data_IF_344032885156
#
_entry.id   IF_344032885156
#
_cell.length_a   1.000
_cell.length_b   1.000
_cell.length_c   1.000
_cell.angle_alpha   90.00
_cell.angle_beta   90.00
_cell.angle_gamma   90.00
#
_symmetry.space_group_name_H-M   'P 1'
#
loop_
_entity.id
_entity.type
_entity.pdbx_description
1 polymer ?
#
# COMPACT_ATOMS: atom_id res chain seq x y z
N UNK A 1 -9.60 -34.94 25.18
CA UNK A 1 -10.90 -33.90 26.08
C UNK A 1 -10.67 -33.62 27.25
N UNK A 2 -11.02 -32.16 27.36
CA UNK A 2 -10.56 -31.21 29.02
C UNK A 2 -11.83 -32.19 30.13
N UNK A 3 -11.40 -31.99 30.84
CA UNK A 3 -12.04 -32.44 31.67
C UNK A 3 -12.69 -31.55 32.48
N UNK A 4 -12.84 -30.25 32.27
CA UNK A 4 -13.46 -29.56 32.84
C UNK A 4 -13.15 -28.19 32.04
N UNK A 5 -13.83 -26.98 32.04
CA UNK A 5 -13.44 -25.61 31.42
C UNK A 5 -12.06 -25.05 31.80
N UNK A 6 -11.16 -25.39 30.65
CA UNK A 6 -9.67 -24.48 31.62
C UNK A 6 -9.06 -25.85 32.08
N UNK A 7 -9.19 -27.27 31.92
CA UNK A 7 -8.35 -28.24 32.80
C UNK A 7 -7.80 -29.09 31.26
N UNK A 8 -6.67 -28.96 30.97
CA UNK A 8 -6.65 -29.98 29.48
C UNK A 8 -5.66 -31.35 30.03
N UNK A 9 -6.44 -31.94 29.57
CA UNK A 9 -5.82 -33.69 29.45
C UNK A 9 -4.11 -33.26 29.88
N UNK A 10 -3.49 -33.69 30.92
CA UNK A 10 -1.98 -33.36 30.96
C UNK A 10 -1.35 -34.28 29.84
N UNK A 11 -1.74 -35.13 29.21
CA UNK A 11 -1.17 -35.68 28.39
C UNK A 11 -1.15 -35.32 26.89
N UNK A 12 -2.02 -34.56 26.89
CA UNK A 12 -2.62 -33.95 25.29
C UNK A 12 -1.90 -33.45 24.51
N UNK A 13 -0.86 -33.64 23.29
CA UNK A 13 -0.05 -32.86 22.93
C UNK A 13 0.08 -33.63 21.18
N UNK A 14 -1.17 -33.20 20.69
CA UNK A 14 -1.43 -33.68 19.59
C UNK A 14 -0.23 -32.62 18.38
N UNK A 15 0.24 -33.70 17.20
CA UNK A 15 1.38 -33.21 16.55
C UNK A 15 0.36 -32.29 15.81
N UNK A 16 1.29 -30.81 15.41
CA UNK A 16 0.75 -29.69 14.44
C UNK A 16 0.43 -30.23 12.94
N UNK A 17 -0.28 -30.26 12.55
CA UNK A 17 -0.88 -30.63 11.43
C UNK A 17 0.28 -29.80 10.04
N UNK A 18 0.81 -30.48 9.02
CA UNK A 18 1.43 -30.05 7.69
C UNK A 18 0.45 -29.55 7.23
N UNK A 19 0.54 -28.01 6.65
CA UNK A 19 -0.49 -27.17 6.40
C UNK A 19 0.09 -25.97 5.40
N UNK A 20 -0.23 -25.20 4.62
CA UNK A 20 0.13 -24.14 3.63
C UNK A 20 -1.62 -23.37 3.41
N UNK A 21 -1.15 -22.14 3.53
CA UNK A 21 -2.05 -20.88 2.95
C UNK A 21 -3.52 -21.40 3.92
N UNK A 22 -3.43 -21.27 5.66
CA UNK A 22 -4.80 -21.23 6.47
C UNK A 22 -4.69 -20.20 7.05
N UNK A 23 -6.30 -20.02 7.08
CA UNK A 23 -6.56 -19.15 8.15
C UNK A 23 -7.21 -19.94 9.59
N UNK A 24 -6.38 -19.47 10.32
CA UNK A 24 -6.42 -20.84 11.71
C UNK A 24 -7.00 -19.53 12.92
N UNK A 25 -7.66 -19.43 13.65
CA UNK A 25 -7.74 -18.42 15.13
C UNK A 25 -6.47 -18.50 16.05
N UNK A 26 -6.19 -17.40 16.90
CA UNK A 26 -5.72 -17.42 17.78
C UNK A 26 -6.16 -16.54 19.03
N UNK A 27 -5.47 -16.79 20.32
CA UNK A 27 -5.88 -16.00 21.49
C UNK A 27 -4.35 -15.78 21.76
N UNK A 28 -4.09 -14.84 22.79
CA UNK A 28 -3.31 -14.58 24.08
C UNK A 28 -4.02 -14.39 25.41
N UNK A 29 -3.95 -15.46 25.98
CA UNK A 29 -4.24 -15.22 27.81
C UNK A 29 -3.09 -14.94 28.46
N UNK A 30 -3.47 -14.08 29.25
CA UNK A 30 -2.75 -13.59 30.76
C UNK A 30 -3.14 -14.29 31.93
N UNK A 31 -2.50 -14.75 32.47
CA UNK A 31 -2.79 -16.27 33.45
C UNK A 31 -1.98 -15.73 34.61
N UNK A 32 -2.83 -15.69 35.51
CA UNK A 32 -2.32 -15.11 37.14
C UNK A 32 -2.24 -16.83 37.94
N UNK A 33 -1.34 -17.72 37.85
CA UNK A 33 -1.35 -19.20 38.19
C UNK A 33 -1.11 -18.63 39.50
N UNK A 34 -1.66 -19.59 40.03
CA UNK A 34 -1.13 -19.56 41.80
C UNK A 34 0.56 -20.12 41.68
N UNK A 35 0.52 -21.24 41.11
CA UNK A 35 2.28 -22.10 41.43
C UNK A 35 2.93 -21.48 40.39
N UNK A 36 2.33 -21.13 38.77
CA UNK A 36 3.66 -21.00 38.16
C UNK A 36 3.88 -19.33 38.35
N UNK A 37 2.65 -18.76 38.51
CA UNK A 37 2.95 -16.99 38.77
C UNK A 37 2.49 -16.80 37.14
N UNK A 38 2.53 -15.32 36.94
CA UNK A 38 1.89 -14.34 35.90
C UNK A 38 2.84 -15.16 35.02
N UNK A 39 1.93 -15.33 33.76
CA UNK A 39 2.44 -15.35 32.65
C UNK A 39 1.76 -15.56 31.09
N UNK A 40 1.96 -15.11 29.90
CA UNK A 40 1.02 -15.52 28.88
C UNK A 40 1.15 -17.08 28.55
N UNK A 41 -0.47 -17.27 27.95
CA UNK A 41 -0.63 -18.28 27.26
C UNK A 41 -0.75 -17.98 25.83
N UNK A 42 -0.12 -18.49 24.43
CA UNK A 42 -0.31 -18.45 23.18
C UNK A 42 -1.25 -19.69 22.54
N UNK A 43 -2.46 -19.73 22.31
CA UNK A 43 -2.88 -20.67 21.32
C UNK A 43 -3.00 -20.32 19.56
N UNK A 44 -3.26 -21.40 19.25
CA UNK A 44 -3.55 -21.20 17.72
C UNK A 44 -4.53 -22.40 17.34
N UNK A 45 -5.33 -22.22 16.87
CA UNK A 45 -6.02 -23.34 16.51
C UNK A 45 -6.74 -23.49 15.31
N UNK A 46 -6.44 -25.10 14.78
CA UNK A 46 -6.97 -25.02 13.64
C UNK A 46 -8.73 -25.08 13.65
N UNK A 47 -9.60 -25.62 14.19
CA UNK A 47 -10.66 -25.53 14.34
C UNK A 47 -10.92 -27.11 15.40
N UNK A 48 -10.23 -27.90 15.11
CA UNK A 48 -10.38 -28.77 15.79
C UNK A 48 -9.71 -29.20 16.87
N UNK A 49 -8.33 -28.41 17.09
CA UNK A 49 -7.34 -28.42 18.76
C UNK A 49 -6.54 -26.65 18.35
N UNK A 50 -6.62 -26.39 19.95
CA UNK A 50 -5.79 -25.68 20.44
C UNK A 50 -4.54 -25.72 20.57
N UNK A 51 -4.15 -25.99 19.95
CA UNK A 51 -1.94 -25.63 20.42
C UNK A 51 -1.87 -24.93 20.89
N UNK A 52 -1.19 -25.08 22.80
CA UNK A 52 -1.28 -23.97 23.23
C UNK A 52 0.65 -24.11 23.74
N UNK A 53 1.01 -22.79 23.90
CA UNK A 53 2.33 -22.29 24.45
C UNK A 53 1.96 -21.65 25.40
N UNK A 54 3.19 -21.58 26.44
CA UNK A 54 3.23 -20.37 27.89
C UNK A 54 4.61 -20.05 27.71
N UNK A 55 4.84 -18.53 28.30
CA UNK A 55 5.85 -17.79 28.27
C UNK A 55 5.79 -16.71 29.33
N UNK A 56 6.84 -16.17 30.27
CA UNK A 56 6.22 -15.01 30.81
C UNK A 56 6.81 -13.57 30.24
N UNK A 57 7.24 -13.57 28.51
CA UNK A 57 7.68 -12.32 28.04
C UNK A 57 6.29 -12.06 27.04
N UNK A 58 5.54 -12.61 26.35
CA UNK A 58 4.65 -12.64 25.72
C UNK A 58 5.05 -12.68 24.23
N UNK A 59 4.82 -11.98 23.14
CA UNK A 59 5.23 -12.22 22.07
C UNK A 59 6.26 -11.19 21.62
N UNK A 60 7.12 -11.97 20.59
CA UNK A 60 8.29 -11.20 21.05
C UNK A 60 8.40 -9.93 19.77
N UNK A 61 8.76 -8.88 20.57
CA UNK A 61 8.80 -7.60 19.72
C UNK A 61 9.76 -7.79 18.45
N UNK A 62 9.03 -6.19 17.56
CA UNK A 62 10.32 -6.77 16.32
C UNK A 62 11.75 -7.00 16.41
N UNK A 63 12.19 -8.16 15.76
CA UNK A 63 13.47 -8.62 15.82
C UNK A 63 14.04 -9.23 16.77
N UNK A 64 12.72 -9.12 17.96
CA UNK A 64 13.46 -10.48 18.92
C UNK A 64 12.63 -11.96 18.55
N UNK A 65 13.54 -12.54 19.84
CA UNK A 65 13.15 -13.90 19.49
C UNK A 65 12.67 -14.37 21.42
N UNK A 66 11.72 -14.98 21.20
CA UNK A 66 11.05 -15.41 22.89
C UNK A 66 11.12 -16.73 23.05
N UNK A 67 11.48 -17.52 24.14
CA UNK A 67 10.93 -19.15 24.01
C UNK A 67 9.86 -19.07 24.56
N UNK A 68 9.03 -20.40 23.76
CA UNK A 68 7.75 -20.03 24.47
C UNK A 68 7.60 -21.76 24.41
N UNK A 69 6.88 -22.21 26.04
CA UNK A 69 7.06 -23.75 26.65
C UNK A 69 5.53 -24.65 25.78
N UNK A 70 5.96 -25.80 25.02
CA UNK A 70 4.83 -26.01 24.88
C UNK A 70 4.07 -26.79 25.89
N UNK A 71 2.69 -26.40 26.10
CA UNK A 71 1.91 -26.79 27.05
C UNK A 71 0.84 -28.03 26.28
N UNK A 72 -0.36 -28.48 27.30
CA UNK A 72 -1.31 -29.67 26.64
C UNK A 72 -1.97 -28.53 25.81
N UNK A 73 -2.33 -29.44 24.80
CA UNK A 73 -3.76 -28.68 24.12
C UNK A 73 -4.85 -28.64 24.52
N UNK A 74 -6.05 -27.34 23.81
CA UNK A 74 -6.84 -27.59 24.37
C UNK A 74 -8.38 -27.41 23.55
N UNK A 75 -9.27 -27.15 23.87
CA UNK A 75 -10.42 -27.34 22.92
C UNK A 75 -10.39 -26.15 22.53
N UNK A 76 -11.00 -25.36 21.21
CA UNK A 76 -10.69 -24.68 20.41
C UNK A 76 -12.01 -23.56 21.20
N UNK A 77 -13.00 -23.76 21.81
CA UNK A 77 -13.84 -23.41 22.67
C UNK A 77 -13.16 -22.36 23.85
N UNK A 78 -12.64 -23.06 24.52
CA UNK A 78 -11.52 -22.76 25.65
C UNK A 78 -10.93 -21.38 25.21
N UNK A 79 -10.15 -21.47 24.08
CA UNK A 79 -9.80 -20.05 23.45
C UNK A 79 -10.30 -18.69 24.22
N UNK A 80 -11.77 -18.82 24.31
CA UNK A 80 -12.58 -17.65 24.69
C UNK A 80 -12.74 -17.35 25.84
N UNK A 81 -12.21 -18.55 27.13
CA UNK A 81 -12.48 -17.89 28.69
C UNK A 81 -11.56 -16.98 29.19
N UNK A 82 -12.47 -16.53 29.60
CA UNK A 82 -11.76 -15.37 30.75
C UNK A 82 -12.46 -15.57 32.22
N UNK A 83 -11.76 -15.97 33.19
CA UNK A 83 -12.59 -16.25 34.39
C UNK A 83 -11.67 -16.60 35.50
N UNK A 84 -12.15 -17.34 36.49
CA UNK A 84 -11.14 -17.65 37.88
C UNK A 84 -10.93 -19.17 37.53
N UNK A 85 -10.02 -20.25 37.79
CA UNK A 85 -10.10 -21.50 37.42
C UNK A 85 -9.68 -21.80 39.48
N UNK A 86 -10.69 -22.32 39.49
CA UNK A 86 -10.93 -22.70 40.98
C UNK A 86 -10.04 -23.76 41.89
N UNK A 87 -9.34 -24.66 41.31
CA UNK A 87 -8.93 -25.36 41.40
C UNK A 87 -8.42 -26.36 40.50
N UNK A 88 -7.18 -27.30 40.70
CA UNK A 88 -6.72 -28.20 39.84
C UNK A 88 -5.64 -27.45 39.11
N UNK A 89 -5.15 -28.12 37.92
CA UNK A 89 -3.71 -27.46 37.00
C UNK A 89 -4.03 -26.00 36.71
N UNK A 90 -3.02 -25.35 37.03
CA UNK A 90 -3.76 -23.65 36.19
C UNK A 90 -4.73 -23.08 37.06
N UNK A 91 -5.26 -23.68 38.69
CA UNK A 91 -5.45 -22.53 39.41
C UNK A 91 -4.65 -21.20 39.39
N UNK A 92 -6.04 -20.04 39.29
CA UNK A 92 -6.15 -18.58 39.03
C UNK A 92 -6.75 -18.25 38.14
N UNK A 93 -6.21 -16.84 37.63
CA UNK A 93 -7.50 -15.90 36.84
C UNK A 93 -7.20 -15.85 35.18
N UNK A 94 -7.46 -16.07 34.54
CA UNK A 94 -7.54 -15.96 32.80
C UNK A 94 -7.77 -14.64 32.55
N UNK A 95 -7.32 -14.03 31.48
CA UNK A 95 -7.82 -12.92 31.07
C UNK A 95 -7.61 -12.88 29.74
N UNK A 96 -8.33 -12.87 28.66
CA UNK A 96 -8.25 -13.18 27.10
C UNK A 96 -7.36 -11.30 26.70
N UNK A 97 -5.93 -11.23 26.20
CA UNK A 97 -5.72 -10.25 26.37
C UNK A 97 -5.73 -9.35 24.33
N UNK A 98 -5.69 -10.89 23.81
CA UNK A 98 -6.04 -10.39 22.28
C UNK A 98 -6.27 -11.53 21.78
N UNK A 99 -7.22 -11.46 20.50
CA UNK A 99 -7.78 -12.91 20.16
C UNK A 99 -7.75 -12.30 18.30
N UNK A 100 -7.93 -13.58 17.87
CA UNK A 100 -8.78 -12.94 15.96
C UNK A 100 -7.90 -14.19 15.43
N UNK A 101 -7.96 -13.37 14.01
CA UNK A 101 -7.36 -14.76 12.72
C UNK A 101 -5.89 -14.74 12.76
N UNK A 102 -5.14 -15.17 12.48
CA UNK A 102 -3.76 -15.64 11.91
C UNK A 102 -3.60 -15.92 10.23
N UNK A 103 -2.94 -15.61 9.73
CA UNK A 103 -2.52 -16.48 8.36
C UNK A 103 -1.49 -17.13 8.09
N UNK A 104 -1.92 -18.47 8.44
CA UNK A 104 -0.72 -19.72 8.63
C UNK A 104 -0.14 -19.54 7.15
N UNK A 105 0.91 -19.02 6.83
CA UNK A 105 1.35 -19.69 5.29
C UNK A 105 1.84 -20.73 5.35
N UNK A 106 2.70 -21.44 6.53
CA UNK A 106 3.06 -23.13 6.60
C UNK A 106 3.04 -23.29 8.20
N UNK A 107 2.29 -24.43 7.79
CA UNK A 107 2.53 -25.60 9.63
C UNK A 107 3.41 -26.36 9.24
N UNK A 108 4.08 -27.18 9.47
CA UNK A 108 4.51 -28.43 10.28
C UNK A 108 5.09 -28.77 11.62
N UNK A 109 5.16 -29.83 12.03
CA UNK A 109 5.62 -30.63 13.46
C UNK A 109 6.14 -29.58 13.98
N UNK A 110 7.53 -29.16 13.54
CA UNK A 110 8.33 -28.49 14.22
C UNK A 110 8.32 -27.04 14.33
N UNK A 111 7.80 -26.45 13.33
CA UNK A 111 7.55 -25.17 12.62
C UNK A 111 6.07 -24.74 11.91
N UNK A 112 5.99 -23.24 12.51
CA UNK A 112 4.62 -22.58 12.51
C UNK A 112 5.54 -21.25 11.91
N UNK A 113 5.24 -21.02 10.37
CA UNK A 113 5.44 -19.62 10.03
C UNK A 113 4.09 -18.84 9.55
N UNK A 114 3.45 -17.68 10.58
CA UNK A 114 2.06 -17.25 10.54
C UNK A 114 2.17 -15.55 10.27
N UNK A 115 1.20 -14.31 9.85
CA UNK A 115 1.15 -13.52 10.05
C UNK A 115 -0.36 -12.95 10.50
N UNK A 116 0.02 -12.02 11.36
CA UNK A 116 -0.91 -10.98 11.94
C UNK A 116 -1.18 -10.02 11.47
N UNK A 117 -2.59 -9.89 11.13
CA UNK A 117 -2.74 -8.50 10.10
C UNK A 117 -3.61 -7.65 11.14
N UNK A 118 -2.55 -6.60 11.89
CA UNK A 118 -2.77 -5.31 13.30
C UNK A 118 -3.16 -4.49 12.09
N UNK A 119 -4.26 -3.54 12.46
CA UNK A 119 -4.77 -2.67 11.30
C UNK A 119 -4.30 -2.54 10.31
N UNK A 120 -3.21 -1.81 9.41
CA UNK A 120 -3.23 -1.65 7.91
C UNK A 120 -1.77 -2.50 7.68
N UNK A 121 -0.84 -3.14 8.93
CA UNK A 121 0.08 -3.98 8.98
C UNK A 121 0.08 -5.46 8.74
N UNK A 122 1.17 -6.29 8.64
CA UNK A 122 1.82 -7.46 8.76
C UNK A 122 2.65 -7.64 9.60
N UNK A 123 2.36 -8.11 10.74
CA UNK A 123 3.37 -8.79 11.29
C UNK A 123 3.82 -10.36 11.04
N UNK A 124 4.92 -10.30 10.86
CA UNK A 124 5.89 -12.29 10.33
C UNK A 124 5.76 -12.38 11.64
N UNK A 125 5.39 -13.85 12.28
CA UNK A 125 6.10 -14.26 13.30
C UNK A 125 6.44 -15.75 12.49
N UNK A 126 7.15 -16.67 13.56
CA UNK A 126 7.52 -17.90 13.22
C UNK A 126 8.48 -18.50 14.72
N UNK A 127 7.32 -19.73 14.60
CA UNK A 127 7.23 -20.46 15.79
C UNK A 127 8.48 -21.76 15.25
N UNK A 128 9.47 -21.71 15.63
CA UNK A 128 10.72 -23.04 15.70
C UNK A 128 10.49 -23.91 17.09
N UNK A 129 10.31 -25.20 16.90
CA UNK A 129 10.67 -26.06 17.86
C UNK A 129 12.40 -26.80 17.42
N UNK A 130 12.59 -26.19 19.32
CA UNK A 130 13.99 -26.19 19.53
C UNK A 130 14.19 -28.07 20.35
N UNK A 131 13.35 -28.72 20.69
CA UNK A 131 14.11 -29.92 21.34
C UNK A 131 12.63 -29.28 22.98
N UNK A 132 12.47 -31.20 23.73
CA UNK A 132 11.95 -30.94 24.65
C UNK A 132 10.31 -30.50 24.41
N UNK A 133 10.18 -29.58 25.34
CA UNK A 133 8.61 -28.75 25.30
C UNK A 133 9.34 -27.30 24.55
N UNK A 134 10.39 -27.14 23.98
CA UNK A 134 10.83 -25.65 23.90
C UNK A 134 10.60 -25.13 22.24
N UNK A 135 10.34 -24.16 21.78
CA UNK A 135 9.85 -23.87 20.88
C UNK A 135 10.28 -22.40 20.76
N UNK A 136 10.92 -21.71 20.05
CA UNK A 136 11.62 -20.56 19.36
C UNK A 136 10.70 -18.70 18.53
N UNK A 137 9.99 -18.50 19.64
CA UNK A 137 9.39 -17.65 18.65
C UNK A 137 9.76 -15.99 17.89
N UNK A 138 9.92 -16.11 16.58
CA UNK A 138 10.76 -14.62 16.45
C UNK A 138 9.77 -13.86 15.62
N UNK A 139 9.98 -12.67 15.92
CA UNK A 139 9.44 -12.05 14.84
C UNK A 139 9.94 -11.18 13.83
N UNK A 140 9.59 -11.53 12.47
CA UNK A 140 10.41 -11.46 11.07
C UNK A 140 9.84 -10.91 10.16
N UNK A 141 8.84 -9.70 11.02
CA UNK A 141 8.45 -8.47 10.11
C UNK A 141 9.75 -7.65 9.31
N UNK A 142 9.82 -7.51 7.60
CA UNK A 142 10.46 -6.67 7.35
C UNK A 142 10.51 -5.50 8.02
N UNK A 143 11.99 -5.16 7.90
CA UNK A 143 12.11 -3.92 8.38
C UNK A 143 13.62 -3.65 7.13
N UNK A 144 13.87 -1.85 7.31
CA UNK A 144 15.08 -1.66 6.50
C UNK A 144 16.48 -2.54 6.64
N UNK A 145 16.28 -2.80 7.90
CA UNK A 145 17.89 -3.28 7.78
C UNK A 145 18.03 -4.76 7.28
N UNK A 146 16.73 -5.21 7.50
CA UNK A 146 16.71 -6.85 6.68
C UNK A 146 16.52 -6.84 5.40
N UNK A 147 15.65 -5.92 4.66
CA UNK A 147 15.57 -5.64 3.26
C UNK A 147 16.46 -4.17 2.90
N UNK A 148 17.90 -4.22 2.48
CA UNK A 148 18.51 -3.29 2.57
C UNK A 148 17.89 -3.12 0.47
N UNK A 149 17.63 -4.02 0.02
CA UNK A 149 17.20 -3.81 -1.57
C UNK A 149 15.94 -3.39 -1.68
N UNK A 150 15.36 -2.64 -0.57
CA UNK A 150 14.34 -1.82 -1.27
C UNK A 150 14.78 -0.40 -0.75
N UNK A 151 14.37 0.18 -1.79
CA UNK A 151 14.58 1.63 -2.40
C UNK A 151 14.14 2.44 -1.67
N UNK A 152 14.31 3.70 -0.68
CA UNK A 152 13.83 5.04 -0.14
C UNK A 152 13.24 5.98 -1.09
N UNK A 153 13.17 6.18 -1.93
CA UNK A 153 13.13 7.35 -3.09
C UNK A 153 12.63 6.61 -4.17
N UNK A 154 11.26 7.58 -4.80
CA UNK A 154 11.08 6.98 -6.20
C UNK A 154 12.20 7.70 -7.08
N UNK A 155 12.29 7.79 -8.25
CA UNK A 155 12.95 8.13 -9.73
C UNK A 155 12.07 9.73 -9.50
N UNK A 156 13.04 10.73 -9.60
CA UNK A 156 12.29 12.00 -9.98
C UNK A 156 12.12 12.00 -11.37
N UNK A 157 11.09 12.31 -11.83
CA UNK A 157 10.49 12.73 -12.90
C UNK A 157 9.96 13.99 -13.46
N UNK A 158 11.12 14.97 -14.22
CA UNK A 158 10.84 16.21 -15.06
C UNK A 158 9.30 16.27 -15.29
N UNK A 159 8.48 17.42 -14.86
CA UNK A 159 6.75 17.46 -15.91
C UNK A 159 7.56 18.21 -17.06
N UNK A 160 6.39 18.13 -18.09
CA UNK A 160 6.40 18.42 -19.74
C UNK A 160 4.68 18.99 -19.85
N UNK A 161 4.14 19.76 -20.44
CA UNK A 161 2.91 20.30 -21.26
C UNK A 161 2.77 19.47 -22.21
N UNK A 162 1.90 18.38 -22.08
CA UNK A 162 1.05 17.78 -23.18
C UNK A 162 1.87 18.13 -24.32
N UNK A 163 1.14 19.25 -24.86
CA UNK A 163 1.68 19.64 -26.10
C UNK A 163 3.27 19.35 -26.64
N UNK A 164 4.18 19.07 -25.68
CA UNK A 164 5.36 19.08 -25.72
C UNK A 164 5.68 17.64 -26.67
N UNK A 165 5.00 16.95 -26.00
CA UNK A 165 5.15 15.25 -26.78
C UNK A 165 5.47 15.35 -27.91
N UNK A 166 6.68 14.63 -28.31
CA UNK A 166 7.12 14.37 -29.22
C UNK A 166 6.35 12.68 -29.87
N UNK A 167 5.50 12.88 -30.66
CA UNK A 167 5.32 11.66 -31.60
C UNK A 167 5.79 10.92 -32.17
N UNK A 168 7.17 11.61 -33.04
CA UNK A 168 8.57 10.82 -34.17
C UNK A 168 9.42 10.86 -33.49
N UNK A 169 9.44 11.38 -32.26
CA UNK A 169 11.02 10.53 -30.84
C UNK A 169 11.49 9.47 -31.30
N UNK A 170 12.03 8.57 -32.14
CA UNK A 170 12.22 7.35 -31.83
C UNK A 170 12.65 6.40 -30.47
N UNK A 171 13.87 7.41 -29.76
CA UNK A 171 13.96 7.33 -28.84
C UNK A 171 13.53 7.64 -27.38
N UNK A 172 12.33 7.59 -27.67
CA UNK A 172 11.33 7.43 -26.63
C UNK A 172 10.47 6.79 -26.86
N UNK A 173 9.45 6.27 -25.39
CA UNK A 173 8.03 5.22 -25.71
C UNK A 173 7.49 6.07 -24.69
N UNK A 174 6.33 5.99 -25.40
CA UNK A 174 4.97 6.84 -24.60
C UNK A 174 3.98 6.10 -23.73
N UNK A 175 3.89 5.78 -22.05
CA UNK A 175 2.93 5.34 -21.29
C UNK A 175 2.38 5.97 -20.83
N UNK A 176 1.01 5.39 -20.53
CA UNK A 176 0.24 5.90 -19.29
C UNK A 176 0.41 5.87 -18.11
N UNK A 177 0.11 7.53 -17.43
CA UNK A 177 0.63 6.86 -15.95
C UNK A 177 -0.24 6.68 -14.88
N UNK A 178 -0.37 5.53 -15.01
CA UNK A 178 -1.01 4.75 -13.88
C UNK A 178 -1.71 4.93 -12.43
N UNK A 179 -2.78 5.34 -12.65
CA UNK A 179 -3.70 5.85 -11.16
C UNK A 179 -3.49 4.78 -9.98
N UNK A 180 -2.28 4.74 -9.63
CA UNK A 180 -2.35 3.64 -8.20
C UNK A 180 -1.45 3.85 -6.98
N UNK A 181 -1.16 3.17 -6.79
CA UNK A 181 0.28 3.23 -5.58
C UNK A 181 1.47 2.78 -6.16
N UNK A 182 2.72 3.65 -6.22
CA UNK A 182 3.82 3.09 -6.01
C UNK A 182 4.28 2.09 -5.41
N UNK A 183 5.08 0.66 -5.79
CA UNK A 183 4.94 -0.21 -5.34
C UNK A 183 5.99 -0.64 -5.45
N UNK A 184 6.90 -1.87 -5.13
CA UNK A 184 8.45 -2.22 -5.34
C UNK A 184 7.75 -4.04 -5.33
N UNK A 185 8.19 -4.68 -6.46
CA UNK A 185 8.27 -5.99 -6.45
C UNK A 185 9.36 -6.59 -6.25
N UNK A 186 9.77 -7.33 -4.96
CA UNK A 186 10.82 -8.26 -4.42
C UNK A 186 10.91 -9.17 -5.05
N UNK A 187 11.71 -9.83 -6.02
CA UNK A 187 12.22 -11.09 -6.09
C UNK A 187 12.95 -11.97 -5.49
N UNK A 188 13.26 -12.75 -4.95
CA UNK A 188 13.97 -14.22 -3.92
C UNK A 188 13.96 -14.98 -4.59
N UNK A 189 14.54 -16.00 -4.81
CA UNK A 189 14.67 -17.67 -4.73
C UNK A 189 13.84 -18.20 -3.78
N UNK A 190 13.16 -19.12 -3.94
CA UNK A 190 12.21 -19.79 -2.67
C UNK A 190 11.13 -19.10 -2.26
N UNK A 191 11.38 -17.79 -2.26
CA UNK A 191 9.76 -16.59 -1.94
C UNK A 191 9.09 -16.50 -2.81
N UNK A 192 7.77 -16.13 -2.28
CA UNK A 192 6.89 -15.33 -3.46
C UNK A 192 7.54 -14.38 -3.91
N UNK A 193 6.87 -14.00 -4.63
CA UNK A 193 6.57 -12.36 -5.41
C UNK A 193 6.25 -11.34 -4.05
N UNK A 194 7.24 -10.99 -3.41
CA UNK A 194 6.83 -9.83 -2.53
C UNK A 194 6.68 -8.54 -3.29
N UNK A 195 5.10 -7.69 -2.49
CA UNK A 195 5.13 -6.31 -2.50
C UNK A 195 5.13 -5.51 -1.21
N UNK A 196 6.09 -4.32 -1.60
CA UNK A 196 5.99 -3.30 -1.00
C UNK A 196 5.71 -1.84 -1.20
N UNK A 197 5.42 -0.79 0.09
CA UNK A 197 5.53 0.59 -0.48
C UNK A 197 7.17 1.24 -0.38
N UNK A 198 7.16 1.84 -1.23
CA UNK A 198 8.62 2.62 -0.37
C UNK A 198 8.41 3.53 0.38
N UNK A 199 7.27 4.03 0.91
CA UNK A 199 7.21 5.03 1.89
C UNK A 199 7.73 4.45 3.17
N UNK A 200 8.14 5.15 4.26
CA UNK A 200 8.88 4.64 5.40
C UNK A 200 6.69 4.74 6.51
N UNK A 201 6.94 3.37 7.04
CA UNK A 201 5.73 3.40 8.00
C UNK A 201 5.52 4.49 8.75
N UNK A 202 4.38 5.02 9.23
CA UNK A 202 3.85 5.88 10.23
C UNK A 202 4.25 5.28 11.84
N UNK A 203 4.53 3.47 11.60
CA UNK A 203 3.71 2.93 13.19
C UNK A 203 5.16 2.39 13.79
N UNK A 204 6.09 2.51 12.81
CA UNK A 204 7.96 2.16 13.35
C UNK A 204 8.63 1.93 12.36
N UNK A 205 9.54 0.90 12.59
CA UNK A 205 10.86 0.71 11.74
C UNK A 205 10.56 -0.34 10.78
N UNK A 206 9.28 -1.13 11.00
CA UNK A 206 8.91 -1.96 9.94
C UNK A 206 8.34 -1.41 8.08
N UNK A 207 8.80 -1.89 7.53
CA UNK A 207 8.09 -1.72 6.28
C UNK A 207 6.53 -1.97 5.55
N UNK A 208 6.19 -1.30 4.74
CA UNK A 208 4.56 -1.38 4.85
C UNK A 208 4.56 -2.61 3.67
N UNK A 209 4.43 -3.79 4.07
CA UNK A 209 4.01 -5.16 3.43
C UNK A 209 2.96 -5.31 2.88
N UNK A 210 2.83 -4.95 1.37
CA UNK A 210 1.75 -5.28 0.94
C UNK A 210 0.86 -6.32 0.07
N UNK A 211 2.01 -7.46 0.16
CA UNK A 211 2.21 -8.81 -0.31
C UNK A 211 0.90 -9.55 -0.44
N UNK A 212 0.41 -9.76 0.71
CA UNK A 212 -0.72 -10.85 1.03
C UNK A 212 -2.10 -9.92 0.78
N UNK A 213 -2.02 -8.84 -0.06
CA UNK A 213 -2.84 -8.61 -0.21
C UNK A 213 -3.25 -9.01 -1.84
N UNK A 214 -2.55 -9.77 -2.24
CA UNK A 214 -2.52 -9.85 -3.89
C UNK A 214 -2.41 -11.77 -3.82
N UNK A 215 -3.24 -12.45 -3.77
CA UNK A 215 -3.15 -14.04 -4.06
C UNK A 215 -2.56 -14.43 -5.11
N UNK A 216 -2.80 -13.63 -6.19
CA UNK A 216 -2.01 -14.10 -7.45
C UNK A 216 -0.03 -14.03 -7.19
N UNK A 217 -0.06 -13.04 -6.18
CA UNK A 217 1.84 -13.11 -6.26
C UNK A 217 1.95 -13.61 -5.20
N UNK A 218 1.55 -14.00 -3.92
CA UNK A 218 2.09 -14.75 -2.86
C UNK A 218 2.09 -15.90 -3.11
N UNK A 219 1.32 -16.39 -3.43
CA UNK A 219 1.10 -17.77 -4.58
C UNK A 219 2.10 -18.21 -5.23
N UNK A 220 2.85 -17.38 -6.10
CA UNK A 220 3.56 -17.16 -7.49
C UNK A 220 4.95 -17.17 -6.36
N UNK A 221 6.07 -18.70 -7.09
CA UNK A 221 7.00 -18.28 -6.39
C UNK A 221 8.38 -17.69 -7.05
N UNK A 222 8.90 -17.74 -7.18
CA UNK A 222 9.94 -17.05 -7.70
C UNK A 222 10.90 -17.83 -8.32
N UNK A 223 10.93 -17.80 -9.66
CA UNK A 223 12.10 -18.38 -10.18
C UNK A 223 13.69 -18.05 -10.38
N UNK A 224 13.86 -19.17 -10.03
CA UNK A 224 15.64 -18.74 -9.74
C UNK A 224 16.31 -18.24 -10.50
N UNK A 225 16.69 -18.35 -11.56
CA UNK A 225 16.97 -16.87 -12.28
C UNK A 225 16.34 -15.28 -12.07
N UNK A 226 15.57 -14.83 -11.72
CA UNK A 226 14.82 -13.68 -11.33
C UNK A 226 15.71 -13.43 -9.83
N UNK A 227 16.45 -14.16 -8.60
CA UNK A 227 17.07 -13.92 -7.76
C UNK A 227 17.20 -12.41 -7.45
N UNK A 228 17.33 -11.88 -6.56
CA UNK A 228 17.41 -10.69 -6.14
C UNK A 228 17.53 -9.38 -6.80
N UNK A 229 16.19 -9.75 -7.67
CA UNK A 229 15.68 -8.25 -8.16
C UNK A 229 14.70 -7.57 -7.29
N UNK A 230 14.75 -6.34 -7.85
CA UNK A 230 13.69 -5.07 -7.49
C UNK A 230 13.30 -4.45 -8.08
N UNK A 231 11.73 -4.40 -8.75
CA UNK A 231 11.32 -3.39 -9.22
C UNK A 231 10.36 -2.38 -8.83
N UNK A 232 10.61 -1.49 -9.68
CA UNK A 232 9.79 -0.12 -9.66
C UNK A 232 8.90 -0.73 -10.08
N UNK A 233 7.11 -0.80 -9.33
CA UNK A 233 5.81 -0.67 -10.32
C UNK A 233 4.83 0.23 -9.78
N UNK A 234 3.44 -0.10 -10.03
CA UNK A 234 2.33 0.75 -9.06
C UNK A 234 1.14 -0.13 -9.12
N UNK A 235 0.90 -0.37 -8.04
CA UNK A 235 -0.04 -1.57 -8.07
C UNK A 235 -1.46 -0.37 -7.86
N UNK A 236 -2.30 -0.99 -8.21
CA UNK A 236 -3.68 -0.85 -8.34
C UNK A 236 -4.90 -1.19 -8.28
N UNK A 237 -6.31 -0.88 -8.30
CA UNK A 237 -7.27 -2.38 -8.11
C UNK A 237 -7.93 -1.86 -9.18
N UNK A 238 -8.66 -2.81 -9.64
CA UNK A 238 -9.80 -2.44 -11.19
C UNK A 238 -10.87 -3.61 -10.93
N UNK A 239 -12.05 -3.21 -11.40
CA UNK A 239 -13.22 -4.00 -12.02
C UNK A 239 -12.95 -4.79 -12.38
N UNK A 240 -14.39 -5.69 -12.85
CA UNK A 240 -14.61 -6.54 -13.55
C UNK A 240 -14.39 -6.69 -15.04
N UNK A 241 -14.35 -5.35 -15.80
CA UNK A 241 -14.07 -5.10 -16.88
C UNK A 241 -12.76 -4.51 -17.33
N UNK A 242 -11.71 -4.47 -16.05
CA UNK A 242 -10.16 -4.34 -16.13
C UNK A 242 -10.12 -2.25 -15.64
N UNK A 243 -11.06 -1.29 -15.77
CA UNK A 243 -10.92 -0.19 -15.29
C UNK A 243 -10.15 0.23 -13.84
N UNK A 244 -10.00 0.82 -13.73
CA UNK A 244 -9.01 1.38 -12.53
C UNK A 244 -9.91 1.89 -11.61
N UNK A 245 -10.12 1.73 -10.27
CA UNK A 245 -11.24 2.40 -9.51
C UNK A 245 -10.42 3.63 -9.05
N UNK A 246 -11.29 4.79 -8.80
CA UNK A 246 -11.20 6.16 -8.58
C UNK A 246 -9.55 5.98 -7.29
N UNK A 247 -9.16 6.89 -7.88
CA UNK A 247 -7.44 6.79 -7.07
C UNK A 247 -7.65 6.88 -5.17
N UNK A 248 -9.09 7.23 -4.85
CA UNK A 248 -9.03 7.74 -3.64
C UNK A 248 -9.38 5.96 -2.87
N UNK A 249 -10.22 5.33 -3.74
CA UNK A 249 -10.78 4.21 -3.61
C UNK A 249 -9.82 3.30 -3.39
N UNK A 250 -9.43 2.95 -4.57
CA UNK A 250 -8.12 1.95 -5.14
C UNK A 250 -7.18 2.05 -3.81
N UNK A 251 -6.37 3.44 -3.48
CA UNK A 251 -5.65 3.71 -2.27
C UNK A 251 -6.30 3.35 -1.38
N UNK A 252 -7.06 3.66 -0.92
CA UNK A 252 -7.86 2.89 0.29
C UNK A 252 -7.61 1.87 0.75
N UNK A 253 -8.04 0.85 -0.52
CA UNK A 253 -8.19 -0.68 -0.34
C UNK A 253 -6.52 -1.24 -0.66
N UNK A 254 -5.97 -0.32 -0.90
CA UNK A 254 -3.87 -1.10 -0.68
C UNK A 254 -3.75 0.14 0.38
N UNK A 255 -4.08 0.35 1.30
CA UNK A 255 -3.47 0.58 2.48
C UNK A 255 -4.40 0.11 3.40
N UNK A 256 -6.14 -0.45 3.37
CA UNK A 256 -6.39 -1.44 4.34
C UNK A 256 -5.76 -2.37 5.01
N UNK A 257 -6.45 -2.91 6.33
CA UNK A 257 -5.62 -4.32 6.55
C UNK A 257 -6.55 -5.12 5.59
N UNK A 258 -5.73 -6.16 5.56
CA UNK A 258 -5.49 -7.85 4.03
C UNK A 258 -6.71 -8.10 4.44
N UNK A 259 -7.53 -8.85 5.56
CA UNK A 259 -9.18 -9.38 5.52
C UNK A 259 -10.06 -8.28 5.04
N UNK A 260 -9.44 -7.35 5.33
CA UNK A 260 -10.67 -5.98 5.30
C UNK A 260 -10.40 -5.91 3.23
N UNK A 261 -9.43 -5.72 2.97
CA UNK A 261 -9.07 -5.70 1.53
C UNK A 261 -9.33 -6.91 0.96
N UNK A 262 -9.29 -8.40 1.40
CA UNK A 262 -9.02 -9.49 0.24
C UNK A 262 -10.67 -9.68 0.66
N UNK A 263 -11.74 -9.49 1.45
CA UNK A 263 -13.15 -9.47 1.49
C UNK A 263 -14.04 -8.81 0.50
N UNK A 264 -13.42 -7.20 0.58
CA UNK A 264 -14.10 -6.02 -0.38
C UNK A 264 -13.80 -6.12 -1.84
N UNK A 265 -12.80 -6.87 -1.75
CA UNK A 265 -12.32 -7.13 -3.32
C UNK A 265 -13.11 -8.69 -3.91
N UNK A 266 -12.93 -9.44 -2.99
CA UNK A 266 -13.60 -10.54 -3.38
C UNK A 266 -15.47 -10.06 -3.69
N UNK A 267 -16.26 -9.19 -2.61
CA UNK A 267 -17.62 -9.29 -2.55
C UNK A 267 -17.88 -8.47 -3.71
N UNK A 268 -16.78 -7.44 -4.01
CA UNK A 268 -17.07 -6.27 -5.16
C UNK A 268 -16.90 -7.34 -6.98
N UNK A 269 -15.95 -8.13 -7.20
CA UNK A 269 -15.58 -8.96 -7.97
C UNK A 269 -14.16 -8.03 -8.66
N UNK A 270 -13.07 -7.21 -7.39
CA UNK A 270 -12.45 -6.47 -8.42
C UNK A 270 -11.30 -7.00 -8.23
N UNK A 271 -10.13 -6.80 -8.88
CA UNK A 271 -8.98 -7.00 -9.13
C UNK A 271 -7.67 -6.37 -8.23
N UNK A 272 -6.39 -6.73 -7.89
CA UNK A 272 -5.52 -6.23 -7.81
C UNK A 272 -4.85 -6.14 -8.70
N UNK A 273 -4.42 -4.98 -9.41
CA UNK A 273 -3.09 -5.34 -10.56
C UNK A 273 -2.06 -4.54 -10.43
N UNK A 274 -1.24 -5.18 -10.74
CA UNK A 274 0.47 -4.91 -10.80
C UNK A 274 1.00 -4.87 -12.05
N UNK A 275 1.48 -3.65 -12.21
CA UNK A 275 2.59 -3.17 -13.68
C UNK A 275 4.04 -2.55 -13.04
N UNK A 276 5.21 -3.34 -13.45
CA UNK A 276 6.36 -2.93 -13.83
C UNK A 276 6.85 -2.02 -14.84
N UNK A 277 7.47 -1.22 -13.93
CA UNK A 277 7.75 -0.31 -15.73
C UNK A 277 9.48 0.43 -14.93
N UNK A 278 9.83 0.25 -14.07
CA UNK A 278 11.47 0.24 -13.79
C UNK A 278 12.01 -0.95 -13.27
N UNK A 279 13.72 -0.43 -13.14
CA UNK A 279 14.33 -1.84 -12.32
C UNK A 279 15.15 -1.31 -11.27
N UNK A 280 15.11 -1.45 -10.63
CA UNK A 280 16.39 -0.57 -9.02
C UNK A 280 17.27 -2.01 -9.44
N UNK A 281 17.22 -3.17 -9.32
CA UNK A 281 18.10 -4.05 -9.11
C UNK A 281 17.93 -4.70 -9.95
N UNK A 282 18.76 -5.96 -10.84
CA UNK A 282 18.62 -6.98 -11.27
C UNK A 282 19.59 -7.95 -10.80
N UNK A 283 19.23 -9.13 -10.42
CA UNK A 283 20.36 -10.03 -10.32
C UNK A 283 21.29 -10.02 -9.15
N UNK A 284 20.74 -8.61 -8.26
CA UNK A 284 22.11 -8.32 -7.65
C UNK A 284 23.13 -6.87 -7.95
N UNK A 285 22.41 -6.57 -9.21
CA UNK A 285 23.28 -5.29 -9.69
C UNK A 285 22.69 -4.56 -9.76
N UNK A 286 22.79 -3.11 -9.62
CA UNK A 286 22.23 -1.73 -9.17
C UNK A 286 22.14 -1.31 -10.74
N UNK A 287 20.62 -1.62 -10.86
CA UNK A 287 20.08 -0.94 -12.07
C UNK A 287 19.46 0.34 -12.42
N UNK A 288 19.48 1.21 -11.12
CA UNK A 288 18.71 2.02 -11.03
C UNK A 288 19.28 3.67 -11.56
N UNK A 289 20.53 3.82 -11.88
CA UNK A 289 20.85 4.32 -12.68
C UNK A 289 21.38 4.26 -14.06
N UNK A 290 20.96 3.07 -14.70
CA UNK A 290 21.08 2.99 -15.99
C UNK A 290 19.79 3.46 -17.12
N UNK A 291 20.42 3.21 -18.23
CA UNK A 291 19.26 3.79 -19.15
C UNK A 291 18.22 2.76 -19.36
N UNK A 292 17.20 2.99 -19.82
CA UNK A 292 15.69 2.82 -20.16
C UNK A 292 16.03 1.62 -20.85
N UNK A 293 16.66 1.82 -22.52
CA UNK A 293 16.81 0.63 -22.60
C UNK A 293 17.61 -0.43 -22.76
N UNK A 294 17.98 -0.47 -21.78
CA UNK A 294 18.76 -1.62 -20.76
C UNK A 294 17.77 -2.38 -20.23
N UNK A 295 16.83 -2.00 -19.61
CA UNK A 295 15.91 -1.96 -18.35
C UNK A 295 14.55 -2.77 -19.40
N UNK A 296 14.04 -2.28 -20.54
CA UNK A 296 13.26 -2.82 -20.84
C UNK A 296 12.80 -3.93 -21.42
N UNK A 297 14.24 -4.52 -22.08
CA UNK A 297 13.78 -6.02 -22.42
C UNK A 297 13.87 -6.46 -21.34
N UNK A 298 14.79 -6.48 -19.66
CA UNK A 298 14.41 -7.24 -18.97
C UNK A 298 13.34 -6.97 -18.36
N UNK A 299 12.55 -6.15 -18.24
CA UNK A 299 11.12 -6.23 -18.05
C UNK A 299 10.42 -6.93 -18.57
N UNK A 300 10.46 -7.17 -20.15
CA UNK A 300 9.78 -8.26 -20.78
C UNK A 300 10.48 -9.01 -20.53
N UNK A 301 11.39 -9.41 -20.47
CA UNK A 301 11.77 -11.29 -19.92
C UNK A 301 11.30 -11.46 -18.24
N UNK A 302 11.23 -10.36 -17.30
CA UNK A 302 10.53 -11.28 -16.40
C UNK A 302 9.19 -11.22 -16.69
N UNK A 303 8.35 -10.20 -17.46
CA UNK A 303 7.19 -10.39 -17.53
C UNK A 303 6.77 -11.52 -18.43
N UNK A 304 7.53 -11.98 -19.24
CA UNK A 304 7.34 -13.54 -19.56
C UNK A 304 7.59 -14.44 -18.68
N UNK A 305 8.56 -14.35 -17.48
CA UNK A 305 8.56 -15.25 -16.48
C UNK A 305 7.21 -15.33 -15.10
N UNK A 306 7.08 -14.09 -15.39
CA UNK A 306 6.05 -13.64 -14.30
C UNK A 306 4.77 -13.13 -14.96
N UNK A 307 3.87 -13.56 -15.68
CA UNK A 307 2.92 -12.89 -16.24
C UNK A 307 1.64 -12.32 -15.48
N UNK A 308 1.64 -12.23 -13.55
CA UNK A 308 1.32 -11.51 -13.01
C UNK A 308 1.97 -10.06 -12.88
N UNK A 309 3.18 -10.00 -13.25
CA UNK A 309 3.45 -9.03 -13.51
C UNK A 309 3.07 -8.26 -14.54
N UNK A 310 2.40 -6.98 -15.14
CA UNK A 310 2.15 -6.49 -16.32
C UNK A 310 3.07 -5.49 -16.59
N UNK A 311 3.56 -4.82 -17.44
CA UNK A 311 3.83 -3.81 -18.06
C UNK A 311 2.79 -2.93 -18.72
N UNK A 312 3.01 -1.78 -18.44
CA UNK A 312 2.11 -0.44 -19.19
C UNK A 312 1.75 -0.67 -20.58
N UNK A 313 1.15 0.12 -21.04
CA UNK A 313 0.79 0.29 -22.72
C UNK A 313 1.95 0.87 -23.21
N UNK A 314 3.05 0.37 -24.00
CA UNK A 314 3.72 0.99 -24.58
C UNK A 314 3.44 1.58 -25.91
N UNK A 315 3.27 2.50 -26.43
CA UNK A 315 3.63 3.07 -27.33
C UNK A 315 4.65 3.75 -28.17
N UNK A 316 5.59 2.92 -29.47
CA UNK A 316 6.82 3.43 -29.28
C UNK A 316 6.64 3.99 -31.25
N UNK A 317 5.96 3.26 -31.94
CA UNK A 317 5.57 4.28 -33.17
C UNK A 317 4.67 5.55 -33.30
N UNK A 318 4.96 6.50 -34.02
CA UNK A 318 4.12 7.68 -33.89
C UNK A 318 2.63 6.95 -33.77
N UNK A 319 1.80 6.32 -34.57
CA UNK A 319 0.79 6.23 -34.38
C UNK A 319 0.26 5.67 -33.46
N UNK A 320 0.83 4.95 -32.81
CA UNK A 320 0.61 4.41 -31.31
C UNK A 320 0.41 5.36 -30.35
N UNK A 321 1.85 6.52 -30.10
CA UNK A 321 2.18 7.53 -29.04
C UNK A 321 0.45 8.45 -29.51
N UNK A 322 0.24 8.36 -30.72
CA UNK A 322 -0.98 9.47 -30.54
C UNK A 322 -2.35 9.04 -30.62
N UNK A 323 -2.45 7.20 -30.86
CA UNK A 323 -3.42 6.67 -30.04
C UNK A 323 -3.90 7.21 -28.67
N UNK A 324 -2.53 6.39 -28.24
CA UNK A 324 -2.53 6.40 -26.60
C UNK A 324 -2.59 8.34 -26.10
N UNK A 325 -2.30 8.70 -26.72
CA UNK A 325 -2.03 10.16 -26.25
C UNK A 325 -3.81 10.94 -26.75
N UNK A 326 -4.20 9.98 -27.55
CA UNK A 326 -6.13 11.05 -27.78
C UNK A 326 -7.01 10.44 -27.08
N UNK A 327 -6.41 8.96 -26.56
CA UNK A 327 -7.26 7.93 -25.69
C UNK A 327 -6.89 8.70 -24.42
N UNK A 328 -5.97 9.23 -23.84
CA UNK A 328 -5.43 9.57 -22.84
C UNK A 328 -6.63 10.73 -22.50
N UNK A 329 -6.53 11.89 -23.45
CA UNK A 329 -6.42 12.78 -23.51
C UNK A 329 -8.09 13.22 -23.26
N UNK A 330 -8.89 12.38 -23.60
CA UNK A 330 -10.36 12.02 -23.74
C UNK A 330 -10.85 11.77 -22.91
N UNK A 331 -10.18 11.60 -21.35
CA UNK A 331 -10.13 11.33 -19.92
C UNK A 331 -11.38 10.48 -19.55
N UNK A 332 -11.69 9.00 -20.96
CA UNK A 332 -12.10 8.01 -20.77
C UNK A 332 -11.08 6.96 -20.55
N UNK A 333 -9.83 6.93 -20.42
CA UNK A 333 -8.68 6.04 -20.61
C UNK A 333 -9.02 5.07 -18.95
N UNK A 334 -9.01 3.66 -19.17
CA UNK A 334 -9.38 2.94 -18.45
C UNK A 334 -8.49 3.15 -16.99
N UNK A 335 -7.10 2.93 -17.53
CA UNK A 335 -5.77 3.07 -15.94
C UNK A 335 -5.58 4.26 -15.67
N UNK A 336 -6.15 5.34 -16.12
CA UNK A 336 -5.49 7.03 -15.91
C UNK A 336 -6.48 7.53 -16.30
N UNK A 337 -6.80 8.97 -15.21
CA UNK A 337 -7.20 10.22 -14.98
C UNK A 337 -6.06 11.19 -14.77
N UNK A 338 -4.73 11.01 -14.99
CA UNK A 338 -3.78 11.78 -14.50
C UNK A 338 -2.56 12.34 -15.93
N UNK A 339 -2.62 11.03 -17.18
CA UNK A 339 -1.82 12.02 -18.11
C UNK A 339 -0.75 10.53 -18.29
N UNK A 340 0.40 10.66 -18.96
CA UNK A 340 1.58 9.80 -19.72
C UNK A 340 2.46 10.03 -18.95
N UNK A 341 3.82 9.05 -19.41
CA UNK A 341 4.43 8.57 -18.97
C UNK A 341 6.09 8.54 -20.17
N UNK A 342 6.58 9.45 -20.10
CA UNK A 342 7.89 9.04 -21.54
C UNK A 342 9.06 8.54 -20.98
N UNK A 343 9.48 7.65 -21.62
CA UNK A 343 10.44 6.90 -21.20
C UNK A 343 12.00 6.84 -22.15
N UNK A 344 12.92 7.88 -22.21
CA UNK A 344 13.97 8.04 -23.65
C UNK A 344 14.23 6.86 -23.54
N UNK A 345 15.18 6.05 -24.10
CA UNK A 345 15.57 4.98 -24.37
C UNK A 345 17.29 5.51 -23.77
N UNK A 346 17.82 6.16 -23.73
CA UNK A 346 19.29 6.70 -23.28
C UNK A 346 19.16 7.47 -22.39
N UNK A 347 18.68 7.57 -21.51
CA UNK A 347 17.78 8.01 -19.96
C UNK A 347 18.25 7.24 -18.94
N UNK A 348 18.16 7.43 -17.63
CA UNK A 348 17.56 6.93 -16.75
C UNK A 348 16.37 7.25 -15.79
N UNK A 349 15.85 8.81 -16.32
CA UNK A 349 14.99 9.41 -15.86
C UNK A 349 13.70 9.71 -16.47
N UNK A 350 12.20 9.08 -16.12
CA UNK A 350 11.06 9.70 -16.95
C UNK A 350 11.12 10.96 -16.51
N UNK A 351 10.27 11.15 -17.82
CA UNK A 351 9.37 12.90 -17.69
C UNK A 351 7.98 12.26 -17.75
N UNK A 352 7.14 13.11 -16.89
CA UNK A 352 5.96 13.18 -16.81
C UNK A 352 5.45 14.47 -17.20
N UNK A 353 3.82 13.75 -18.07
CA UNK A 353 2.98 14.60 -18.29
C UNK A 353 1.82 14.45 -18.14
N UNK A 354 0.71 15.88 -17.63
CA UNK A 354 -0.55 15.71 -17.38
C UNK A 354 -1.39 16.21 -17.59
N UNK A 355 -2.89 15.59 -18.00
CA UNK A 355 -3.79 16.47 -18.38
C UNK A 355 -4.01 17.62 -17.56
N UNK A 356 -4.18 17.42 -16.36
CA UNK A 356 -4.37 18.74 -15.46
C UNK A 356 -2.64 19.23 -15.00
N UNK A 357 -2.43 20.54 -15.14
CA UNK A 357 -0.98 21.04 -14.08
C UNK A 357 -1.58 21.60 -12.95
N UNK A 358 -0.96 22.22 -12.31
CA UNK A 358 -0.97 23.27 -10.99
C UNK A 358 0.28 24.56 -11.35
N UNK A 359 -0.12 25.25 -11.29
CA UNK A 359 -0.21 26.88 -10.95
C UNK A 359 0.24 27.57 -10.05
N UNK A 360 0.66 28.70 -9.53
CA UNK A 360 -0.05 29.38 -9.17
C UNK A 360 -0.21 30.96 -9.45
N UNK A 361 -1.67 31.18 -8.32
CA UNK A 361 -2.24 33.07 -9.06
C UNK A 361 -2.32 33.75 -7.84
N UNK A 362 -2.24 35.12 -8.09
CA UNK A 362 -2.51 36.16 -7.13
C UNK A 362 -3.95 36.23 -7.36
N UNK A 363 -4.83 36.57 -5.82
CA UNK A 363 -5.87 37.23 -5.32
C UNK A 363 -6.15 38.77 -6.37
N UNK A 364 -6.49 39.03 -7.27
CA UNK A 364 -7.18 39.99 -7.31
C UNK A 364 -8.51 40.61 -7.34
N UNK A 365 -9.19 39.80 -7.30
CA UNK A 365 -10.85 40.10 -6.84
C UNK A 365 -11.85 39.29 -6.64
N UNK A 366 -13.35 39.04 -7.15
CA UNK A 366 -14.16 38.02 -6.53
C UNK A 366 -15.32 38.38 -7.46
N UNK A 367 -15.99 37.59 -8.01
CA UNK A 367 -17.06 37.57 -8.70
C UNK A 367 -18.41 36.75 -7.37
N UNK A 368 -19.69 37.64 -7.21
CA UNK A 368 -20.92 37.28 -6.83
C UNK A 368 -21.11 35.87 -7.65
N UNK A 369 -21.69 34.66 -6.43
CA UNK A 369 -22.60 33.91 -7.48
C UNK A 369 -23.54 34.50 -8.17
N UNK A 370 -24.40 33.17 -8.68
CA UNK A 370 -25.69 33.73 -9.35
C UNK A 370 -26.49 32.51 -8.84
N UNK A 371 -28.18 32.52 -9.02
CA UNK A 371 -29.04 31.68 -8.38
C UNK A 371 -28.57 31.27 -7.40
N UNK A 372 -28.51 29.89 -7.26
CA UNK A 372 -28.06 29.01 -5.52
C UNK A 372 -27.03 29.34 -5.14
N UNK A 373 -25.97 30.04 -5.63
CA UNK A 373 -24.80 31.00 -5.75
C UNK A 373 -24.54 32.51 -5.04
N UNK A 374 -26.30 33.17 -4.87
CA UNK A 374 -26.28 34.79 -4.43
C UNK A 374 -26.19 34.81 -3.05
N UNK A 375 -25.45 35.96 -2.97
CA UNK A 375 -24.49 36.09 -1.65
C UNK A 375 -23.52 35.42 -1.39
N UNK A 376 -23.28 34.37 -2.08
CA UNK A 376 -21.39 33.55 -2.08
C UNK A 376 -20.72 34.04 -3.07
N UNK A 377 -19.95 33.20 -3.22
CA UNK A 377 -18.54 33.54 -3.88
C UNK A 377 -18.70 32.63 -4.96
N UNK A 378 -19.14 33.28 -6.28
CA UNK A 378 -18.73 32.63 -7.80
C UNK A 378 -17.52 32.08 -8.10
N UNK A 379 -16.86 33.23 -8.00
CA UNK A 379 -14.98 32.68 -8.81
C UNK A 379 -14.53 34.33 -8.14
N UNK A 380 -13.23 33.77 -8.02
CA UNK A 380 -12.17 33.99 -8.05
C UNK A 380 -11.48 34.89 -9.01
N UNK A 381 -11.05 35.93 -8.86
CA UNK A 381 -10.23 36.97 -10.20
C UNK A 381 -8.80 36.98 -9.48
N UNK A 382 -7.72 36.30 -10.41
CA UNK A 382 -6.35 36.04 -9.80
C UNK A 382 -5.49 36.02 -11.37
N UNK A 383 -4.05 36.62 -11.14
CA UNK A 383 -3.37 36.63 -11.93
C UNK A 383 -1.82 36.14 -11.79
N UNK A 384 -0.90 36.03 -12.48
CA UNK A 384 0.02 35.39 -12.69
C UNK A 384 1.11 35.55 -11.67
N UNK A 385 1.12 37.73 -11.86
CA UNK A 385 1.76 38.09 -10.94
C UNK A 385 1.05 39.14 -9.66
N UNK A 386 1.93 39.08 -8.36
CA UNK A 386 1.02 39.61 -7.23
C UNK A 386 0.46 41.33 -7.29
N UNK A 387 1.79 41.70 -8.00
CA UNK A 387 0.66 42.82 -8.32
C UNK A 387 -0.07 43.42 -9.85
N UNK A 388 -1.29 42.22 -9.76
CA UNK A 388 -2.23 42.36 -10.92
C UNK A 388 -2.10 42.31 -12.12
N UNK A 389 -0.48 42.35 -12.29
CA UNK A 389 -0.28 41.93 -13.74
C UNK A 389 -0.48 40.73 -14.64
N UNK A 390 -0.75 41.12 -15.94
CA UNK A 390 -0.92 39.60 -16.63
C UNK A 390 -2.24 39.57 -16.74
N UNK A 391 -2.77 38.02 -18.10
CA UNK A 391 -4.19 38.19 -17.79
C UNK A 391 -5.08 37.70 -16.73
N UNK A 392 -5.92 38.14 -16.27
CA UNK A 392 -7.16 37.47 -15.49
C UNK A 392 -7.57 36.22 -15.60
N UNK A 393 -7.28 35.41 -15.12
CA UNK A 393 -8.01 33.87 -14.83
C UNK A 393 -9.07 34.15 -13.57
N UNK A 394 -10.22 33.56 -14.19
CA UNK A 394 -11.59 33.13 -13.65
C UNK A 394 -12.09 31.96 -13.15
N UNK A 395 -11.79 31.77 -11.66
CA UNK A 395 -11.14 30.65 -10.90
C UNK A 395 -13.11 30.20 -10.70
N UNK A 396 -13.60 28.98 -11.12
CA UNK A 396 -15.26 29.13 -10.39
C UNK A 396 -15.60 28.05 -10.17
N UNK A 397 -14.44 26.77 -10.24
CA UNK A 397 -14.70 25.78 -9.68
C UNK A 397 -13.53 25.10 -8.34
N UNK A 398 -14.08 23.95 -7.76
CA UNK A 398 -13.09 23.89 -6.66
C UNK A 398 -12.95 23.76 -5.25
N UNK A 399 -14.48 24.63 -5.20
CA UNK A 399 -15.08 25.11 -3.54
C UNK A 399 -16.17 24.01 -3.49
N UNK A 400 -16.01 23.37 -2.12
CA UNK A 400 -16.96 23.77 -1.25
C UNK A 400 -18.09 24.57 -0.88
N UNK A 401 -19.47 24.18 -0.71
CA UNK A 401 -20.55 25.73 -0.31
C UNK A 401 -20.02 26.72 0.33
N UNK A 402 -19.46 25.44 1.75
CA UNK A 402 -19.28 26.30 3.09
C UNK A 402 -17.45 27.07 2.61
N UNK A 403 -16.42 26.46 1.86
CA UNK A 403 -15.68 27.64 1.64
C UNK A 403 -16.38 28.49 0.69
N UNK A 404 -17.17 28.53 -0.17
CA UNK A 404 -17.25 29.53 -1.02
C UNK A 404 -17.89 30.64 -0.26
N UNK A 405 -18.76 30.75 0.74
CA UNK A 405 -19.44 31.20 2.27
C UNK A 405 -18.10 31.85 3.10
N UNK A 406 -17.48 31.30 3.12
CA UNK A 406 -16.31 31.56 4.15
C UNK A 406 -15.55 32.90 3.27
N UNK A 407 -14.98 32.51 2.08
CA UNK A 407 -14.14 33.39 1.10
C UNK A 407 -14.99 34.51 0.97
N UNK A 408 -16.34 34.64 0.76
CA UNK A 408 -16.88 35.76 0.24
C UNK A 408 -17.44 36.45 1.48
N UNK A 409 -17.61 35.78 2.41
CA UNK A 409 -17.84 36.57 4.04
C UNK A 409 -16.40 37.29 4.03
N UNK A 410 -15.21 36.48 3.57
CA UNK A 410 -14.21 37.18 4.49
C UNK A 410 -13.07 37.59 3.39
N UNK A 411 -13.79 38.17 2.08
CA UNK A 411 -12.97 38.14 1.01
C UNK A 411 -11.90 39.23 0.94
N UNK A 412 -12.12 40.68 1.65
CA UNK A 412 -11.20 41.75 2.02
C UNK A 412 -9.79 40.50 2.54
N UNK A 413 -9.49 39.57 3.18
CA UNK A 413 -8.69 39.28 3.96
C UNK A 413 -8.00 38.04 3.08
N UNK A 414 -8.48 37.34 2.06
CA UNK A 414 -8.08 37.18 1.14
C UNK A 414 -7.54 37.44 -0.10
N UNK A 415 -7.82 38.71 -0.45
CA UNK A 415 -7.14 39.95 -1.63
C UNK A 415 -5.42 39.71 -1.79
N UNK A 416 -4.73 39.45 -2.77
CA UNK A 416 -3.34 39.52 -3.28
C UNK A 416 -2.91 38.32 -2.74
N UNK A 417 -3.44 37.25 -1.81
CA UNK A 417 -2.73 36.08 -1.33
C UNK A 417 -2.42 35.09 -2.61
N UNK A 418 -1.97 34.12 -2.50
CA UNK A 418 -1.19 33.36 -3.48
C UNK A 418 -2.14 32.08 -3.42
N UNK A 419 -3.36 31.60 -4.82
CA UNK A 419 -3.73 30.35 -4.40
C UNK A 419 -3.07 29.37 -5.68
N UNK A 420 -2.97 27.85 -5.01
CA UNK A 420 -2.99 26.96 -6.28
C UNK A 420 -3.93 26.58 -6.91
N UNK A 421 -4.40 26.88 -8.70
CA UNK A 421 -5.02 26.22 -9.09
C UNK A 421 -4.78 24.94 -10.07
N UNK A 422 -5.44 24.30 -10.81
CA UNK A 422 -5.38 23.27 -11.30
C UNK A 422 -5.73 23.48 -12.45
N UNK A 423 -5.31 23.04 -13.44
CA UNK A 423 -5.77 23.55 -14.78
C UNK A 423 -5.39 22.66 -16.08
N UNK A 424 -6.15 22.42 -17.22
CA UNK A 424 -6.01 21.57 -18.17
C UNK A 424 -4.61 21.83 -19.16
N UNK A 425 -4.98 23.21 -19.31
CA UNK A 425 -3.41 23.77 -20.38
C UNK A 425 -3.69 25.29 -20.36
N UNK A 426 -2.37 26.08 -20.68
CA UNK A 426 -1.94 27.12 -20.90
C UNK A 426 -2.31 27.93 -22.30
N UNK A 427 -3.36 28.51 -22.52
CA UNK A 427 -4.18 28.77 -23.98
C UNK A 427 -2.79 30.05 -24.10
N UNK A 428 -2.82 29.60 -25.34
CA UNK A 428 -1.13 31.19 -26.23
C UNK A 428 -1.74 33.10 -25.56
N UNK A 429 -3.01 32.80 -25.46
CA UNK A 429 -3.43 34.13 -24.65
C UNK A 429 -2.90 34.36 -22.98
N UNK A 430 -2.05 33.21 -22.66
CA UNK A 430 -1.61 33.22 -21.18
C UNK A 430 -2.50 33.18 -19.93
N UNK A 431 -4.20 33.02 -20.33
CA UNK A 431 -4.78 32.21 -19.68
C UNK A 431 -4.99 30.72 -19.30
N UNK A 432 -5.77 30.08 -18.03
CA UNK A 432 -5.84 28.92 -17.89
C UNK A 432 -7.16 28.62 -18.08
N UNK A 433 -7.31 27.20 -19.25
CA UNK A 433 -8.49 26.39 -19.37
C UNK A 433 -8.67 25.19 -18.29
N UNK A 434 -10.23 25.44 -17.90
CA UNK A 434 -11.17 24.91 -16.85
C UNK A 434 -10.18 25.08 -15.19
N UNK A 435 -9.72 26.24 -14.82
CA UNK A 435 -8.97 26.54 -13.63
C UNK A 435 -9.74 26.28 -12.81
N UNK A 436 -9.46 25.17 -11.72
CA UNK A 436 -10.22 24.64 -10.71
C UNK A 436 -8.95 25.07 -9.30
N UNK A 437 -10.08 25.51 -8.23
CA UNK A 437 -8.92 25.97 -6.85
C UNK A 437 -8.53 24.67 -6.35
N UNK A 438 -7.29 24.69 -6.01
CA UNK A 438 -7.37 23.98 -4.98
C UNK A 438 -7.21 24.44 -3.41
N UNK A 439 -6.16 25.12 -3.07
CA UNK A 439 -5.77 25.74 -2.21
C UNK A 439 -5.20 26.97 -2.02
N UNK A 440 -5.80 28.02 -0.97
CA UNK A 440 -4.86 29.00 -0.53
C UNK A 440 -3.51 28.97 -0.09
N UNK A 441 -2.34 29.60 -0.50
CA UNK A 441 -1.16 29.32 0.34
C UNK A 441 -0.69 30.84 1.24
N UNK A 442 -1.08 30.19 2.12
CA UNK A 442 -0.65 30.77 3.36
C UNK A 442 0.65 30.13 4.49
N UNK A 443 1.26 31.13 4.85
CA UNK A 443 2.63 31.41 5.51
C UNK A 443 2.24 30.09 6.71
N UNK A 444 1.08 29.69 7.01
CA UNK A 444 0.81 29.36 8.43
C UNK A 444 0.83 27.60 8.77
N UNK A 445 0.10 26.95 7.16
CA UNK A 445 -0.12 25.48 7.31
C UNK A 445 0.91 24.75 6.19
N UNK A 446 2.13 24.90 6.54
CA UNK A 446 3.02 23.44 5.98
C UNK A 446 3.94 23.91 7.15
N UNK A 447 4.60 22.61 8.08
CA UNK A 447 5.76 22.52 8.71
C UNK A 447 6.87 22.30 7.53
N UNK A 448 7.90 22.73 7.71
CA UNK A 448 9.45 22.63 6.94
C UNK A 448 9.53 21.33 6.96
#
# INVERSE_FOLDING_TARGET
MEYAPGIPDKSSKSVIPSSQDKIWSYVIQYHMADVAGPHYDFRISDGAVAYSWATRAGLPSLGDKVLWIRQPDHTPEYMSFSGEIADGYGKGSVKVIDSGQIHVISATPEKISFNLYKGAGTQKFTLVYTGGNNWLCMNTTPTKETRPEIPEKKIQARSIDPSKISFTNSNQILTEKIDGAASLFVLRKGRPVEVFSYRKSKRGPELINRTYKYPDLYNTMVPEELDKTTLWGEAYVSDAEGRTLPHREGTGLLNANVWRARDEVAKRHLKFDNVIFNIDKYKGVDYSKKPYGEKIELLKEIQSKLPQLKLPIMAETPLEKRRLYDAIKSGKHPHTTEGWVIWDLNSDRPIKSKLKLDTELYVQGYEEGKGRLEGKLGKILATPDPQGKGPITRVGGGFTDFEREQIWNNRLTYLGKPITIEYQEKLPSGKYRMPIFKVFRTAEFWPT
#
